data_IF_293136248531
#
_entry.id   IF_293136248531
#
_cell.length_a   1.000
_cell.length_b   1.000
_cell.length_c   1.000
_cell.angle_alpha   90.00
_cell.angle_beta   90.00
_cell.angle_gamma   90.00
#
_symmetry.space_group_name_H-M   'P 1'
#
loop_
_entity.id
_entity.type
_entity.pdbx_description
1 polymer ?
#
# COMPACT_ATOMS: atom_id res chain seq x y z
N UNK A 1 6.95 9.86 -18.40
CA UNK A 1 6.16 9.72 -17.27
C UNK A 1 5.74 11.18 -17.21
N UNK A 2 5.92 12.34 -16.99
CA UNK A 2 5.57 13.92 -16.95
C UNK A 2 4.13 14.42 -17.66
N UNK A 3 3.88 13.58 -19.56
CA UNK A 3 2.94 13.23 -19.58
C UNK A 3 1.59 13.03 -18.78
N UNK A 4 2.15 11.74 -18.62
CA UNK A 4 0.98 10.71 -17.63
C UNK A 4 1.01 11.70 -16.82
N UNK A 5 1.54 12.23 -15.34
CA UNK A 5 1.31 13.14 -14.53
C UNK A 5 0.83 14.00 -14.56
N UNK A 6 0.94 15.33 -15.35
CA UNK A 6 -0.04 15.66 -16.05
C UNK A 6 -1.54 16.20 -16.43
N UNK A 7 -1.59 14.88 -17.34
CA UNK A 7 -3.18 14.53 -17.62
C UNK A 7 -3.61 14.19 -16.18
N UNK A 8 -3.02 13.53 -15.07
CA UNK A 8 -3.43 13.27 -13.46
C UNK A 8 -3.89 14.34 -13.16
N UNK A 9 -3.73 15.37 -13.43
CA UNK A 9 -3.14 16.30 -12.12
C UNK A 9 -4.55 17.88 -12.67
N UNK A 10 -3.88 17.95 -13.52
CA UNK A 10 -5.05 18.88 -14.64
C UNK A 10 -6.45 18.28 -14.39
N UNK A 11 -7.30 17.90 -14.73
CA UNK A 11 -8.41 17.68 -14.37
C UNK A 11 -8.61 17.86 -12.94
N UNK A 12 -7.73 17.74 -12.01
CA UNK A 12 -8.44 18.19 -10.55
C UNK A 12 -8.81 19.09 -10.12
N UNK A 13 -9.44 19.65 -8.90
CA UNK A 13 -9.91 20.85 -8.75
C UNK A 13 -8.47 21.31 -8.16
N UNK A 14 -8.68 22.92 -7.95
CA UNK A 14 -7.50 23.57 -7.67
C UNK A 14 -7.26 23.31 -5.89
N UNK A 15 -8.42 22.90 -5.19
CA UNK A 15 -8.46 22.65 -3.63
C UNK A 15 -7.41 21.40 -3.35
N UNK A 16 -7.51 20.34 -4.56
CA UNK A 16 -7.09 19.08 -4.33
C UNK A 16 -5.60 19.29 -4.33
N UNK A 17 -5.22 20.19 -6.31
CA UNK A 17 -3.59 21.03 -6.12
C UNK A 17 -3.08 21.29 -4.93
N UNK A 18 -3.90 22.48 -4.66
CA UNK A 18 -3.27 23.02 -3.09
C UNK A 18 -3.17 22.22 -1.57
N UNK A 19 -3.86 21.56 -1.63
CA UNK A 19 -4.06 20.65 -0.60
C UNK A 19 -2.84 19.57 -0.61
N UNK A 20 -3.06 18.84 -1.28
CA UNK A 20 -2.04 17.82 -1.37
C UNK A 20 -0.68 17.70 -2.65
N UNK A 21 -0.72 18.35 -3.45
CA UNK A 21 0.88 19.02 -3.87
C UNK A 21 1.20 20.19 -3.47
N UNK A 22 0.69 21.24 -3.61
CA UNK A 22 1.34 22.31 -2.52
C UNK A 22 1.08 22.98 -1.46
N UNK A 23 1.01 22.11 -0.99
CA UNK A 23 0.70 22.37 0.57
C UNK A 23 2.32 22.33 1.68
N UNK A 24 2.42 23.43 1.95
CA UNK A 24 2.99 23.36 3.21
C UNK A 24 2.85 22.82 4.79
N UNK A 25 3.01 22.18 5.63
CA UNK A 25 4.82 21.16 5.42
C UNK A 25 4.16 20.30 4.05
N UNK A 26 5.10 19.94 3.19
CA UNK A 26 4.88 18.49 2.69
C UNK A 26 6.16 17.82 2.48
N UNK A 27 6.68 17.15 3.64
CA UNK A 27 7.49 16.35 3.79
C UNK A 27 7.77 15.08 3.81
N UNK A 28 8.08 14.64 2.20
CA UNK A 28 8.09 13.43 1.62
C UNK A 28 8.78 12.18 2.67
N UNK A 29 8.92 11.32 2.84
CA UNK A 29 9.74 10.30 4.02
C UNK A 29 9.47 9.07 2.90
N UNK A 30 10.52 8.14 3.43
CA UNK A 30 10.39 6.51 3.07
C UNK A 30 9.42 6.36 4.19
N UNK A 31 8.79 5.03 3.80
CA UNK A 31 8.34 3.93 4.59
C UNK A 31 9.33 3.47 5.56
N UNK A 32 10.34 3.06 5.60
CA UNK A 32 11.30 2.63 6.26
C UNK A 32 11.66 4.08 8.06
N UNK A 33 11.91 5.21 7.29
CA UNK A 33 11.59 6.18 8.24
C UNK A 33 10.48 6.50 8.75
N UNK A 34 9.80 6.50 8.65
CA UNK A 34 7.82 6.05 8.67
C UNK A 34 8.00 5.13 9.77
N UNK A 35 8.33 3.99 9.58
CA UNK A 35 8.34 2.72 10.78
C UNK A 35 9.28 2.85 11.87
N UNK A 36 10.45 3.52 11.41
CA UNK A 36 11.22 4.02 12.36
C UNK A 36 10.62 4.97 13.43
N UNK A 37 10.10 6.21 12.81
CA UNK A 37 9.47 6.89 13.78
C UNK A 37 8.30 6.61 14.34
N UNK A 38 7.23 5.34 14.32
CA UNK A 38 6.15 4.89 14.69
C UNK A 38 6.76 3.93 15.68
N UNK A 39 8.16 3.32 15.36
CA UNK A 39 8.45 2.47 16.52
C UNK A 39 9.20 3.14 18.03
N UNK A 40 9.89 4.40 17.17
CA UNK A 40 10.31 5.03 18.58
C UNK A 40 9.04 5.22 19.62
N UNK A 41 7.62 5.55 19.14
CA UNK A 41 6.82 5.98 19.90
C UNK A 41 6.07 4.46 20.59
N UNK A 42 6.45 3.05 20.36
CA UNK A 42 6.05 2.05 21.01
C UNK A 42 4.99 1.51 20.03
N UNK A 43 5.06 2.15 18.46
CA UNK A 43 4.16 1.47 17.49
C UNK A 43 4.72 1.01 16.34
N UNK A 44 3.98 -0.05 15.84
CA UNK A 44 4.48 -1.24 14.77
C UNK A 44 3.14 -1.19 13.69
N UNK A 45 4.17 -1.72 12.61
CA UNK A 45 3.19 -1.28 11.51
C UNK A 45 2.43 -3.19 10.89
N UNK A 46 1.08 -2.88 10.79
CA UNK A 46 0.63 -4.06 10.84
C UNK A 46 -0.01 -3.95 9.22
N UNK A 47 0.04 -3.26 8.57
CA UNK A 47 -0.66 -3.65 6.91
C UNK A 47 -1.19 -2.19 6.53
N UNK A 48 -1.40 -2.17 5.15
CA UNK A 48 -1.73 -1.11 4.60
C UNK A 48 -3.42 -1.23 4.73
N UNK A 49 -3.99 -0.21 4.74
CA UNK A 49 -5.69 -0.50 4.56
C UNK A 49 -5.79 -0.43 3.46
N UNK A 50 -5.46 -0.46 2.12
CA UNK A 50 -5.55 -1.08 0.89
C UNK A 50 -4.73 -2.24 0.47
N UNK A 51 -5.19 -3.49 0.48
CA UNK A 51 -4.35 -4.81 0.52
C UNK A 51 -3.46 -5.03 -1.17
N UNK A 52 -4.08 -4.19 -1.93
CA UNK A 52 -3.58 -3.90 -3.15
C UNK A 52 -2.34 -3.28 -3.29
N UNK A 53 -2.04 -2.60 -2.34
CA UNK A 53 -0.88 -1.76 -2.59
C UNK A 53 0.03 -2.61 -1.68
N UNK A 54 0.14 -3.62 -0.97
CA UNK A 54 0.91 -5.21 -0.65
C UNK A 54 1.22 -5.60 -1.32
N UNK A 55 0.36 -6.13 -2.52
CA UNK A 55 0.77 -6.85 -3.69
C UNK A 55 1.55 -6.59 -4.39
N UNK A 56 1.83 -7.49 -4.87
CA UNK A 56 3.31 -7.70 -5.94
C UNK A 56 2.19 -7.77 -7.28
N UNK A 57 1.38 -7.34 -7.92
CA UNK A 57 0.49 -7.38 -8.69
C UNK A 57 0.79 -6.30 -9.73
N UNK A 58 1.38 -6.61 -11.33
CA UNK A 58 1.96 -5.83 -11.97
C UNK A 58 3.80 -5.67 -11.83
N UNK A 59 4.56 -5.99 -10.59
CA UNK A 59 5.68 -6.21 -10.65
C UNK A 59 6.81 -7.27 -11.16
N UNK A 60 6.96 -6.63 -12.18
CA UNK A 60 8.52 -7.00 -13.01
C UNK A 60 8.94 -9.01 -12.74
N UNK A 61 8.93 -9.81 -13.54
CA UNK A 61 9.31 -11.29 -12.78
C UNK A 61 10.65 -11.40 -12.06
N UNK A 62 11.34 -10.19 -12.41
CA UNK A 62 12.84 -10.77 -12.03
C UNK A 62 12.53 -9.62 -10.37
N UNK A 63 11.99 -8.42 -10.59
CA UNK A 63 11.77 -7.61 -8.86
C UNK A 63 11.10 -8.58 -7.81
N UNK A 64 9.72 -9.27 -8.34
CA UNK A 64 9.63 -10.50 -7.41
C UNK A 64 10.84 -11.78 -7.09
N UNK A 65 11.74 -11.89 -7.91
CA UNK A 65 12.67 -12.73 -7.09
C UNK A 65 13.32 -11.98 -6.00
N UNK A 66 13.39 -10.73 -6.07
CA UNK A 66 14.36 -10.05 -5.62
C UNK A 66 13.79 -9.60 -4.32
N UNK A 67 12.12 -9.68 -4.00
CA UNK A 67 11.22 -8.89 -3.55
C UNK A 67 11.14 -10.64 -2.10
N UNK A 68 11.47 -11.96 -2.49
CA UNK A 68 11.11 -12.94 -2.03
C UNK A 68 12.30 -12.80 -1.03
N UNK A 69 13.48 -12.10 -1.22
CA UNK A 69 14.73 -12.51 -0.42
C UNK A 69 14.72 -11.45 0.79
N UNK A 70 14.22 -10.69 0.47
CA UNK A 70 13.71 -8.95 1.13
C UNK A 70 12.77 -9.54 2.56
N UNK A 71 12.89 -8.77 3.92
CA UNK A 71 12.28 -9.13 4.95
C UNK A 71 10.86 -7.99 4.67
N UNK A 72 10.04 -8.19 5.33
CA UNK A 72 8.56 -7.65 5.06
C UNK A 72 8.42 -6.40 5.20
N UNK A 73 9.15 -5.32 5.92
CA UNK A 73 9.24 -4.25 6.23
C UNK A 73 10.48 -3.85 4.46
N UNK A 74 11.47 -4.60 4.29
CA UNK A 74 12.36 -3.98 3.22
C UNK A 74 11.29 -4.19 2.27
N UNK A 75 10.34 -5.29 2.02
CA UNK A 75 9.53 -5.48 0.85
C UNK A 75 8.76 -4.19 0.71
N UNK A 76 7.76 -4.05 1.31
CA UNK A 76 6.86 -2.78 1.75
C UNK A 76 7.67 -1.34 0.54
N UNK A 77 8.56 -1.11 1.06
CA UNK A 77 9.90 -0.19 0.66
C UNK A 77 10.18 -0.09 -0.71
N UNK A 78 10.53 -1.47 -1.17
CA UNK A 78 11.05 -1.72 -2.78
C UNK A 78 9.33 -1.50 -3.55
N UNK A 79 8.01 -2.14 -3.30
CA UNK A 79 6.85 -1.86 -3.64
C UNK A 79 6.52 -0.37 -3.92
N UNK A 80 7.45 0.60 -3.00
CA UNK A 80 7.06 1.99 -2.91
C UNK A 80 7.81 2.61 -4.57
N UNK A 81 8.82 1.61 -4.35
CA UNK A 81 9.81 2.04 -5.76
C UNK A 81 8.99 1.45 -6.68
N UNK A 82 8.49 -0.01 -6.39
CA UNK A 82 8.17 -0.39 -7.78
C UNK A 82 6.80 -0.02 -8.23
N UNK A 83 5.95 1.21 -7.57
CA UNK A 83 4.71 1.19 -7.92
C UNK A 83 4.83 2.65 -7.63
N UNK A 84 5.66 3.60 -7.60
CA UNK A 84 5.81 4.62 -7.91
C UNK A 84 5.05 5.66 -6.47
N UNK A 85 4.96 5.08 -5.77
CA UNK A 85 3.76 5.51 -4.35
C UNK A 85 4.50 6.53 -3.95
N UNK A 86 2.84 7.05 -3.81
CA UNK A 86 3.05 8.69 -3.31
C UNK A 86 2.42 8.81 -2.01
N UNK A 87 1.56 8.27 -1.75
CA UNK A 87 0.61 7.86 -0.38
C UNK A 87 0.37 6.66 0.08
N UNK A 88 0.48 6.56 1.06
CA UNK A 88 0.21 5.42 2.26
C UNK A 88 -0.81 5.79 3.01
N UNK A 89 -1.37 4.43 3.30
CA UNK A 89 -2.76 4.44 4.23
C UNK A 89 -2.08 3.41 5.08
N UNK A 90 -1.27 3.25 6.16
CA UNK A 90 -1.17 2.71 6.88
C UNK A 90 -1.76 1.81 8.32
N UNK A 91 -1.62 1.17 8.20
CA UNK A 91 -2.45 0.53 9.86
C UNK A 91 -1.54 0.27 10.96
N UNK A 92 -0.87 0.99 12.14
CA UNK A 92 -0.72 0.92 13.18
C UNK A 92 -1.33 -0.04 14.43
N UNK A 93 -0.37 -0.85 14.66
CA UNK A 93 -0.57 -1.06 16.57
C UNK A 93 0.34 -0.71 17.27
N UNK A 94 0.12 -0.95 18.66
CA UNK A 94 0.82 -0.94 19.82
C UNK A 94 1.63 -2.24 19.97
N UNK A 95 2.99 -2.17 19.73
CA UNK A 95 4.46 -3.08 20.02
C UNK A 95 3.73 -4.51 20.74
N UNK A 96 3.45 -4.51 21.89
CA UNK A 96 2.85 -5.38 22.99
C UNK A 96 1.93 -6.25 22.21
N UNK A 97 1.12 -5.93 21.16
CA UNK A 97 -0.28 -6.69 20.72
C UNK A 97 0.56 -6.90 19.26
N UNK A 98 1.50 -6.92 18.79
CA UNK A 98 2.15 -7.24 17.24
C UNK A 98 2.39 -8.70 17.33
N UNK A 99 1.09 -9.36 16.97
CA UNK A 99 1.56 -10.61 16.78
C UNK A 99 1.96 -11.01 15.78
N UNK A 100 2.92 -10.99 14.95
CA UNK A 100 3.69 -10.97 13.14
C UNK A 100 2.61 -10.77 12.32
N UNK A 101 2.98 -10.88 11.28
CA UNK A 101 1.76 -10.61 9.83
C UNK A 101 2.12 -12.38 9.98
N UNK A 102 1.02 -13.21 9.61
CA UNK A 102 0.51 -14.07 9.10
C UNK A 102 -0.88 -14.42 8.76
N UNK A 103 -0.73 -14.55 7.43
CA UNK A 103 -2.12 -14.96 6.29
C UNK A 103 -2.79 -15.71 6.54
N UNK A 104 -3.90 -15.97 7.44
CA UNK A 104 -4.50 -17.33 7.86
C UNK A 104 -5.87 -17.15 7.36
N UNK A 105 -5.48 -17.96 6.06
CA UNK A 105 -6.93 -18.47 5.10
C UNK A 105 -8.74 -18.29 5.62
N UNK A 106 -7.88 -19.55 6.70
CA UNK A 106 -9.55 -19.99 8.02
C UNK A 106 -9.92 -19.20 8.41
N UNK A 107 -9.30 -18.01 8.31
CA UNK A 107 -9.83 -16.87 9.00
C UNK A 107 -10.94 -16.16 8.04
N UNK A 108 -10.80 -16.25 6.98
CA UNK A 108 -11.60 -15.67 5.56
C UNK A 108 -13.09 -16.07 6.31
N UNK A 109 -13.22 -17.44 6.32
CA UNK A 109 -14.52 -17.99 6.66
C UNK A 109 -15.42 -17.86 7.25
N UNK A 110 -14.50 -17.07 8.71
CA UNK A 110 -15.78 -16.33 9.46
C UNK A 110 -16.04 -15.24 9.04
N UNK A 111 -15.42 -14.25 8.51
CA UNK A 111 -15.63 -13.24 7.79
C UNK A 111 -16.83 -12.61 6.96
N UNK A 112 -18.07 -11.53 6.79
CA UNK A 112 -18.53 -11.19 5.96
C UNK A 112 -17.66 -10.42 4.43
N UNK A 113 -18.16 -11.45 3.48
CA UNK A 113 -17.22 -11.03 1.97
C UNK A 113 -18.70 -10.48 1.22
N UNK A 114 -18.09 -9.42 0.56
CA UNK A 114 -19.04 -8.61 -0.55
C UNK A 114 -18.24 -8.73 -1.59
N UNK A 115 -18.42 -8.65 -3.17
CA UNK A 115 -17.72 -8.37 -4.06
C UNK A 115 -18.79 -7.47 -4.93
N UNK A 116 -17.85 -7.06 -5.95
CA UNK A 116 -18.92 -6.05 -6.67
C UNK A 116 -19.62 -6.92 -7.92
N UNK A 117 -20.45 -6.52 -8.32
CA UNK A 117 -21.18 -7.39 -9.45
C UNK A 117 -20.24 -7.36 -10.83
N UNK A 118 -19.74 -6.89 -11.24
CA UNK A 118 -18.43 -6.93 -12.30
C UNK A 118 -17.85 -7.88 -11.88
N UNK A 119 -17.09 -7.91 -10.64
CA UNK A 119 -16.31 -9.14 -10.25
C UNK A 119 -16.79 -10.59 -10.10
N UNK A 120 -18.50 -10.43 -9.86
CA UNK A 120 -18.89 -11.84 -9.86
C UNK A 120 -19.04 -12.65 -11.04
N UNK A 121 -19.23 -11.35 -12.33
CA UNK A 121 -19.59 -11.64 -14.10
C UNK A 121 -18.07 -12.27 -14.31
N UNK A 122 -16.97 -11.50 -14.11
CA UNK A 122 -15.92 -11.62 -14.41
C UNK A 122 -15.07 -13.51 -14.29
N UNK A 123 -15.75 -13.79 -12.31
CA UNK A 123 -15.21 -15.08 -12.40
C UNK A 123 -16.20 -15.94 -12.85
N UNK A 124 -17.89 -15.89 -12.84
CA UNK A 124 -18.41 -16.69 -13.76
C UNK A 124 -18.11 -16.88 -15.38
N UNK A 125 -17.52 -16.03 -15.39
CA UNK A 125 -17.43 -15.84 -17.82
C UNK A 125 -15.40 -16.94 -17.49
N UNK A 126 -14.85 -17.41 -16.14
CA UNK A 126 -14.12 -18.03 -15.83
C UNK A 126 -12.36 -16.94 -16.17
N UNK A 127 -12.90 -15.91 -15.54
CA UNK A 127 -11.48 -14.52 -16.28
C UNK A 127 -11.27 -14.20 -14.84
#
# INVERSE_FOLDING_TARGET
MLRAEFKRVAPLPDCVLYHDDLAEPNDPVYFREFVAHAGRHGLEFVAEAQLWASASVGVAPSMLRLLTGLDRLEREQYLDFAHLRRFRQSLLCRAKSATGFQLAPERLASMQITASTALLRAAADGK
#
